data_IF_840836905142
#
_entry.id   IF_840836905142
#
_cell.length_a   1.000
_cell.length_b   1.000
_cell.length_c   1.000
_cell.angle_alpha   90.00
_cell.angle_beta   90.00
_cell.angle_gamma   90.00
#
_symmetry.space_group_name_H-M   'P 1'
#
loop_
_entity.id
_entity.type
_entity.pdbx_description
1 polymer ?
#
# COMPACT_ATOMS: atom_id res chain seq x y z
N UNK A 1 17.56 36.07 16.61
CA UNK A 1 17.72 35.17 14.69
C UNK A 1 18.26 33.87 15.53
N UNK A 2 18.08 33.18 16.25
CA UNK A 2 18.34 31.47 16.27
C UNK A 2 17.85 30.49 15.56
N UNK A 3 16.28 30.54 15.34
CA UNK A 3 15.36 29.76 15.29
C UNK A 3 15.30 29.27 13.68
N UNK A 4 15.74 30.12 13.14
CA UNK A 4 15.51 29.46 11.49
C UNK A 4 16.50 28.74 11.01
N UNK A 5 17.49 28.73 11.77
CA UNK A 5 18.81 27.38 11.29
C UNK A 5 18.22 25.99 11.65
N UNK A 6 17.07 26.03 12.78
CA UNK A 6 16.89 24.28 12.95
C UNK A 6 16.00 23.57 12.22
N UNK A 7 15.28 24.31 11.24
CA UNK A 7 14.28 23.64 10.34
C UNK A 7 15.03 23.46 9.32
N UNK A 8 16.38 24.16 8.85
CA UNK A 8 16.91 23.81 7.60
C UNK A 8 17.71 22.25 7.98
N UNK A 9 17.94 21.53 8.50
CA UNK A 9 18.58 20.09 8.85
C UNK A 9 17.49 19.35 8.45
N UNK A 10 16.04 19.09 8.27
CA UNK A 10 15.24 18.56 8.14
C UNK A 10 15.01 17.91 6.86
N UNK A 11 15.54 18.71 5.81
CA UNK A 11 15.49 17.95 4.25
C UNK A 11 16.41 17.29 3.45
N UNK A 12 17.11 16.79 4.88
CA UNK A 12 18.25 15.84 4.46
C UNK A 12 18.08 14.79 4.36
N UNK A 13 16.37 14.18 4.25
CA UNK A 13 16.00 12.66 4.33
C UNK A 13 16.98 11.94 2.62
N UNK A 14 17.89 11.10 2.27
CA UNK A 14 18.53 11.06 1.46
C UNK A 14 17.12 10.06 0.68
N UNK A 15 16.96 10.91 -0.47
CA UNK A 15 15.77 10.13 -1.30
C UNK A 15 16.56 8.78 -1.95
N UNK A 16 15.52 7.78 -1.35
CA UNK A 16 16.13 6.65 -1.75
C UNK A 16 15.34 6.35 -3.64
N UNK A 17 16.50 6.32 -4.67
CA UNK A 17 16.25 5.99 -5.75
C UNK A 17 15.88 4.83 -5.90
N UNK A 18 14.62 4.45 -6.25
CA UNK A 18 13.86 3.11 -6.57
C UNK A 18 13.60 3.26 -8.04
N UNK A 19 14.32 1.79 -8.74
CA UNK A 19 14.30 1.13 -10.03
C UNK A 19 12.60 0.56 -9.90
N UNK A 20 12.30 0.48 -11.19
CA UNK A 20 10.87 0.17 -11.27
C UNK A 20 10.87 -1.21 -10.94
N UNK A 21 11.69 -2.13 -11.19
CA UNK A 21 11.81 -3.34 -10.51
C UNK A 21 11.78 -3.89 -9.32
N UNK A 22 12.52 -2.93 -8.76
CA UNK A 22 12.92 -2.99 -6.78
C UNK A 22 11.03 -2.01 -6.58
N UNK A 23 10.71 -1.59 -6.74
CA UNK A 23 9.15 -0.96 -6.78
C UNK A 23 8.03 -2.01 -7.18
N UNK A 24 8.37 -2.61 -8.39
CA UNK A 24 7.23 -3.98 -8.16
C UNK A 24 7.82 -4.83 -7.69
N UNK A 25 8.72 -5.32 -7.22
CA UNK A 25 9.18 -6.38 -5.67
C UNK A 25 8.28 -6.25 -4.30
N UNK A 26 8.62 -4.57 -3.84
CA UNK A 26 8.27 -3.92 -2.83
C UNK A 26 6.80 -3.88 -2.99
N UNK A 27 5.68 -4.10 -3.89
CA UNK A 27 4.68 -4.05 -4.25
C UNK A 27 3.98 -5.43 -4.00
N UNK A 28 4.58 -6.36 -4.60
CA UNK A 28 4.42 -7.86 -4.29
C UNK A 28 4.74 -8.19 -3.10
N UNK A 29 5.31 -8.29 -2.34
CA UNK A 29 6.13 -8.30 -1.31
C UNK A 29 5.11 -7.91 0.24
N UNK A 30 4.78 -6.62 -0.32
CA UNK A 30 3.29 -5.91 -0.04
C UNK A 30 2.45 -6.51 0.40
N UNK A 31 1.80 -7.11 -1.09
CA UNK A 31 0.21 -7.52 -1.08
C UNK A 31 0.49 -9.55 -0.81
N UNK A 32 1.89 -10.03 -0.25
CA UNK A 32 1.96 -11.00 0.02
C UNK A 32 1.90 -11.05 1.62
N UNK A 33 2.03 -10.18 1.88
CA UNK A 33 2.40 -9.93 3.54
C UNK A 33 0.66 -9.50 3.79
N UNK A 34 -0.36 -8.94 2.88
CA UNK A 34 -1.83 -8.73 3.56
C UNK A 34 -2.52 -9.73 3.11
N UNK A 35 -2.07 -10.75 1.98
CA UNK A 35 -2.81 -12.05 1.87
C UNK A 35 -2.92 -12.95 2.97
N UNK A 36 -1.61 -13.11 3.73
CA UNK A 36 -1.35 -13.95 4.75
C UNK A 36 -2.15 -13.44 5.96
N UNK A 37 -2.40 -11.85 6.24
CA UNK A 37 -3.41 -11.53 6.83
C UNK A 37 -4.79 -11.86 6.72
N UNK A 38 -5.00 -11.37 5.19
CA UNK A 38 -6.55 -11.81 5.74
C UNK A 38 -7.23 -13.56 4.95
N UNK A 39 -6.11 -13.87 5.11
CA UNK A 39 -6.24 -15.91 5.06
C UNK A 39 -6.27 -15.57 6.70
N UNK A 40 -5.69 -15.16 7.57
CA UNK A 40 -5.41 -15.58 9.21
C UNK A 40 -7.32 -15.13 9.21
N UNK A 41 -7.26 -14.13 9.12
CA UNK A 41 -8.72 -13.49 9.12
C UNK A 41 -9.77 -14.62 8.62
N UNK A 42 -9.60 -14.74 7.65
CA UNK A 42 -11.06 -15.87 6.89
C UNK A 42 -10.97 -17.06 7.84
N UNK A 43 -9.89 -17.77 8.28
CA UNK A 43 -9.84 -18.48 9.23
C UNK A 43 -9.97 -18.77 10.79
N UNK A 44 -10.20 -16.93 10.92
CA UNK A 44 -11.00 -16.80 12.27
C UNK A 44 -12.34 -16.77 11.97
N UNK A 45 -12.74 -16.10 10.97
CA UNK A 45 -14.21 -15.84 10.97
C UNK A 45 -14.43 -15.66 9.39
N UNK A 46 -14.63 -17.35 9.14
CA UNK A 46 -15.12 -17.56 7.85
C UNK A 46 -16.04 -16.24 6.90
N UNK A 47 -15.88 -16.38 5.47
CA UNK A 47 -16.31 -15.48 4.80
C UNK A 47 -16.12 -13.75 5.30
N UNK A 48 -15.18 -13.83 5.88
CA UNK A 48 -14.32 -12.21 6.30
C UNK A 48 -13.66 -11.56 5.13
N UNK A 49 -13.02 -12.22 3.64
CA UNK A 49 -12.65 -12.02 3.00
C UNK A 49 -13.79 -11.30 1.98
N UNK A 50 -14.52 -11.81 1.59
CA UNK A 50 -15.73 -11.37 0.40
C UNK A 50 -16.67 -10.22 1.14
N UNK A 51 -17.00 -10.62 2.11
CA UNK A 51 -17.94 -9.35 3.12
C UNK A 51 -17.48 -8.37 3.33
N UNK A 52 -15.95 -8.12 4.11
CA UNK A 52 -15.43 -7.16 4.65
C UNK A 52 -13.60 -6.36 3.43
N UNK A 53 -12.90 -7.82 3.44
CA UNK A 53 -11.57 -7.33 2.90
C UNK A 53 -12.18 -6.99 1.20
N UNK A 54 -12.33 -7.26 0.65
CA UNK A 54 -12.45 -6.90 -0.77
C UNK A 54 -13.37 -5.82 -0.86
N UNK A 55 -14.74 -5.74 -0.49
CA UNK A 55 -15.49 -4.05 -0.40
C UNK A 55 -14.48 -3.36 -0.12
N UNK A 56 -13.50 -3.35 1.11
CA UNK A 56 -12.62 -1.81 1.25
C UNK A 56 -11.77 -2.19 0.38
N UNK A 57 -11.08 -3.26 -0.09
CA UNK A 57 -9.86 -3.35 -1.08
C UNK A 57 -9.84 -2.73 -2.54
N UNK A 58 -11.58 -2.90 -3.01
CA UNK A 58 -12.02 -2.02 -4.23
C UNK A 58 -12.37 -0.59 -3.98
N UNK A 59 -12.78 0.18 -2.97
CA UNK A 59 -12.76 1.69 -2.58
C UNK A 59 -11.11 2.12 -2.18
N UNK A 60 -10.33 1.20 -1.94
CA UNK A 60 -8.91 1.58 -1.80
C UNK A 60 -8.18 1.85 -3.44
N UNK A 61 -8.12 0.69 -3.80
CA UNK A 61 -7.91 0.80 -5.24
C UNK A 61 -8.79 1.85 -6.35
N UNK A 62 -9.86 2.30 -5.74
CA UNK A 62 -10.58 3.17 -6.90
C UNK A 62 -11.03 4.39 -5.87
N UNK A 63 -10.12 5.36 -5.33
CA UNK A 63 -10.33 6.38 -4.53
C UNK A 63 -10.29 7.46 -5.47
N UNK A 64 -11.07 7.96 -5.49
CA UNK A 64 -11.99 9.59 -6.57
C UNK A 64 -11.38 10.09 -7.08
N UNK A 65 -9.58 9.94 -7.29
CA UNK A 65 -8.94 10.69 -7.75
C UNK A 65 -8.76 10.10 -9.04
N UNK A 66 -9.28 11.43 -10.32
CA UNK A 66 -9.03 11.13 -11.88
C UNK A 66 -7.86 10.79 -12.22
N UNK A 67 -6.57 10.46 -11.59
CA UNK A 67 -5.21 9.59 -11.59
C UNK A 67 -4.90 8.72 -10.70
N UNK A 68 -4.62 7.41 -10.99
CA UNK A 68 -4.00 6.66 -10.19
C UNK A 68 -2.77 7.34 -9.85
N UNK A 69 -2.92 6.81 -7.76
CA UNK A 69 -1.67 7.41 -7.45
C UNK A 69 -1.07 6.26 -6.93
N UNK A 70 0.32 6.43 -6.78
CA UNK A 70 0.78 5.25 -6.38
C UNK A 70 0.62 4.82 -4.52
N UNK A 71 -0.16 5.47 -3.89
CA UNK A 71 -0.86 4.99 -2.87
C UNK A 71 -1.71 4.10 -3.37
N UNK A 72 -2.57 4.17 -3.86
CA UNK A 72 -3.80 2.83 -4.51
C UNK A 72 -3.30 1.71 -5.03
N UNK A 73 -1.62 1.78 -5.16
CA UNK A 73 -1.05 0.45 -6.21
C UNK A 73 -1.21 -0.50 -5.07
N UNK A 74 -0.72 -0.63 -4.10
CA UNK A 74 -1.11 -1.93 -3.19
C UNK A 74 -2.25 -2.64 -3.04
N UNK A 75 -3.41 -1.81 -2.93
CA UNK A 75 -4.57 -2.58 -3.36
C UNK A 75 -4.91 -3.00 -4.24
N UNK A 76 -4.43 -2.55 -5.20
CA UNK A 76 -4.66 -3.03 -6.99
C UNK A 76 -4.20 -4.50 -7.30
N UNK A 77 -2.74 -4.36 -6.29
CA UNK A 77 -1.83 -5.64 -7.16
C UNK A 77 -2.33 -6.82 -6.03
N UNK A 78 -2.57 -6.43 -4.70
CA UNK A 78 -3.49 -7.09 -4.02
C UNK A 78 -4.66 -8.07 -4.92
N UNK A 79 -5.50 -6.93 -5.21
CA UNK A 79 -6.87 -7.41 -6.11
C UNK A 79 -6.51 -8.22 -7.10
N UNK A 80 -5.00 -7.67 -7.90
CA UNK A 80 -4.90 -8.80 -9.19
C UNK A 80 -4.15 -9.93 -8.70
N UNK A 81 -3.49 -10.25 -7.63
CA UNK A 81 -3.33 -11.90 -7.42
C UNK A 81 -4.18 -12.35 -7.12
N UNK A 82 -5.54 -11.61 -6.28
CA UNK A 82 -6.38 -12.87 -5.57
C UNK A 82 -7.51 -12.90 -6.51
N UNK A 83 -7.41 -12.68 -8.10
CA UNK A 83 -8.30 -13.35 -9.03
C UNK A 83 -9.45 -12.32 -9.48
#
# INVERSE_FOLDING_TARGET
MLTAAKNAQAEGGERMEISSAYLADLLIGIAKAQTAVIDAMERANPGFRNTHAVPLLQVAANMRAGDPRLIDLPSRVLLRMQG
#
